data_IF_936765820754
#
_entry.id   IF_936765820754
#
_cell.length_a   1.000
_cell.length_b   1.000
_cell.length_c   1.000
_cell.angle_alpha   90.00
_cell.angle_beta   90.00
_cell.angle_gamma   90.00
#
_symmetry.space_group_name_H-M   'P 1'
#
loop_
_entity.id
_entity.type
_entity.pdbx_description
1 polymer ?
#
# COMPACT_ATOMS: atom_id res chain seq x y z
N UNK A 1 -12.28 -4.52 31.98
CA UNK A 1 -11.10 -4.52 31.01
C UNK A 1 -11.78 -3.50 29.92
N UNK A 2 -11.13 -2.31 29.23
CA UNK A 2 -11.63 -2.03 27.63
C UNK A 2 -10.92 -2.80 26.96
N UNK A 3 -11.93 -3.09 25.72
CA UNK A 3 -11.36 -3.95 24.72
C UNK A 3 -10.04 -3.48 23.69
N UNK A 4 -8.70 -3.95 23.49
CA UNK A 4 -8.03 -3.29 22.79
C UNK A 4 -8.79 -2.81 21.35
N UNK A 5 -8.71 -1.48 20.97
CA UNK A 5 -9.44 -1.55 19.64
C UNK A 5 -7.94 -1.55 18.14
N UNK A 6 -8.64 -2.00 17.34
CA UNK A 6 -7.43 -1.98 16.41
C UNK A 6 -8.29 -2.09 15.09
N UNK A 7 -7.36 -1.43 14.17
CA UNK A 7 -7.43 -0.77 12.29
C UNK A 7 -6.90 -1.92 11.60
N UNK A 8 -7.73 -2.47 11.01
CA UNK A 8 -7.25 -2.79 9.65
C UNK A 8 -7.99 -2.23 7.99
N UNK A 9 -7.49 -2.14 7.20
CA UNK A 9 -7.07 -1.44 6.34
C UNK A 9 -7.14 -2.56 4.89
N UNK A 10 -7.91 -2.61 3.79
CA UNK A 10 -8.18 -3.55 3.04
C UNK A 10 -8.29 -2.93 1.39
N UNK A 11 -7.25 -2.89 0.95
CA UNK A 11 -6.49 -1.61 -0.30
C UNK A 11 -6.53 -2.58 -1.70
N UNK A 12 -7.10 -2.60 -2.75
CA UNK A 12 -6.89 -3.25 -4.59
C UNK A 12 -5.53 -3.13 -5.08
N UNK A 13 -4.58 -1.66 -4.29
CA UNK A 13 -3.52 -2.02 -5.28
C UNK A 13 -2.38 -0.93 -4.34
N UNK A 14 -1.39 -1.03 -4.45
CA UNK A 14 -0.03 -0.66 -3.52
C UNK A 14 -0.10 0.87 -3.50
N UNK A 15 -0.55 2.12 -3.11
CA UNK A 15 -0.79 3.08 -3.09
C UNK A 15 -2.13 3.53 -3.09
N UNK A 16 -3.12 3.35 -2.89
CA UNK A 16 -4.69 3.34 -2.77
C UNK A 16 -4.54 3.25 -0.94
N UNK A 17 -3.76 2.76 0.19
CA UNK A 17 -3.82 3.31 1.11
C UNK A 17 -3.60 4.52 1.32
N UNK A 18 -2.88 5.15 0.87
CA UNK A 18 -2.17 6.37 1.00
C UNK A 18 -2.53 7.40 0.67
N UNK A 19 -3.39 7.15 -0.53
CA UNK A 19 -4.80 8.23 -1.27
C UNK A 19 -6.04 8.05 -1.09
N UNK A 20 -6.21 7.18 -0.21
CA UNK A 20 -7.67 6.72 0.30
C UNK A 20 -8.01 7.17 1.74
N UNK A 21 -6.63 7.31 2.34
CA UNK A 21 -6.87 6.74 4.32
C UNK A 21 -5.74 7.30 4.42
N UNK A 22 -4.69 7.54 3.99
CA UNK A 22 -3.57 7.82 5.03
C UNK A 22 -3.36 8.71 5.77
N UNK A 23 -3.99 9.71 6.26
CA UNK A 23 -4.40 10.44 7.28
C UNK A 23 -4.85 9.86 8.40
N UNK A 24 -6.31 8.62 7.97
CA UNK A 24 -6.64 8.06 8.79
C UNK A 24 -5.86 7.22 9.64
N UNK A 25 -4.71 6.05 8.74
CA UNK A 25 -3.51 5.76 8.88
C UNK A 25 -2.94 6.06 10.10
N UNK A 26 -2.11 6.86 9.81
CA UNK A 26 -1.19 7.94 10.57
C UNK A 26 -1.54 8.23 11.66
N UNK A 27 -2.90 8.70 11.89
CA UNK A 27 -3.47 9.04 12.89
C UNK A 27 -3.99 8.08 13.89
N UNK A 28 -4.48 7.22 13.55
CA UNK A 28 -4.28 5.92 14.51
C UNK A 28 -3.50 4.91 15.09
N UNK A 29 -2.45 4.92 14.22
CA UNK A 29 -1.00 4.13 14.33
C UNK A 29 -0.14 4.94 15.57
N UNK A 30 -0.32 6.55 15.35
CA UNK A 30 -0.44 7.23 16.29
C UNK A 30 -0.47 7.58 17.87
N UNK A 31 -2.16 7.73 17.85
CA UNK A 31 -2.51 6.97 18.78
C UNK A 31 -2.15 5.94 19.93
N UNK A 32 -1.19 4.76 18.55
CA UNK A 32 -0.66 3.65 19.37
C UNK A 32 -1.57 2.17 19.43
N UNK A 33 -3.26 2.45 18.29
CA UNK A 33 -3.80 1.57 17.69
C UNK A 33 -3.09 0.28 16.73
N UNK A 34 -3.33 -0.60 17.19
CA UNK A 34 -2.78 -1.58 16.37
C UNK A 34 -3.16 -1.52 14.85
N UNK A 35 -2.59 -1.37 14.22
CA UNK A 35 -2.78 -0.85 12.58
C UNK A 35 -2.84 -1.83 11.38
N UNK A 36 -3.46 -2.16 10.79
CA UNK A 36 -2.63 -3.52 9.63
C UNK A 36 -3.57 -3.01 8.34
N UNK A 37 -2.17 -3.12 7.24
CA UNK A 37 -3.06 -2.84 6.02
C UNK A 37 -2.58 -4.05 5.19
N UNK A 38 -3.73 -4.40 4.61
CA UNK A 38 -3.79 -5.32 3.54
C UNK A 38 -4.14 -5.09 1.96
N UNK A 39 -2.94 -5.42 1.04
CA UNK A 39 -2.75 -4.75 -0.08
C UNK A 39 -3.10 -6.11 -0.92
N UNK A 40 -4.42 -5.81 -1.70
CA UNK A 40 -4.91 -7.17 -2.64
C UNK A 40 -4.12 -7.86 -3.50
N UNK A 41 -3.29 -7.11 -4.37
CA UNK A 41 -2.65 -7.00 -5.32
C UNK A 41 -1.29 -6.49 -5.50
N UNK A 42 0.08 -6.85 -6.20
CA UNK A 42 0.73 -5.71 -6.46
C UNK A 42 1.16 -5.23 -7.63
N UNK A 43 0.22 -4.75 -8.25
CA UNK A 43 -0.12 -3.71 -9.07
C UNK A 43 0.57 -4.54 -10.40
N UNK A 44 0.57 -4.97 -10.70
CA UNK A 44 1.54 -5.99 -11.81
C UNK A 44 1.20 -5.16 -13.38
N UNK A 45 -0.04 -4.47 -13.25
CA UNK A 45 -0.97 -4.04 -14.63
C UNK A 45 -0.69 -2.60 -14.73
N UNK A 46 -0.21 -1.92 -13.81
CA UNK A 46 0.00 -0.30 -13.37
C UNK A 46 1.21 0.36 -14.46
N UNK A 47 0.87 1.31 -14.46
CA UNK A 47 1.92 2.81 -15.42
C UNK A 47 2.66 2.46 -14.81
N UNK A 48 4.27 2.89 -15.22
CA UNK A 48 5.47 3.20 -14.80
C UNK A 48 5.67 4.26 -15.52
N UNK A 49 5.50 5.35 -14.17
CA UNK A 49 6.17 6.78 -14.52
C UNK A 49 7.19 7.40 -14.19
N UNK A 50 8.29 6.16 -13.79
CA UNK A 50 9.81 6.35 -13.09
C UNK A 50 10.62 6.44 -15.15
N UNK A 51 11.11 7.42 -14.89
CA UNK A 51 12.07 7.93 -16.68
C UNK A 51 13.31 6.87 -16.36
N UNK A 52 13.48 6.61 -15.50
CA UNK A 52 15.28 5.66 -15.66
C UNK A 52 14.16 4.43 -15.54
N UNK A 53 13.69 3.56 -16.27
CA UNK A 53 13.01 2.45 -16.04
C UNK A 53 12.37 2.55 -17.17
N UNK A 54 12.74 1.41 -18.68
CA UNK A 54 11.94 1.27 -19.43
C UNK A 54 10.73 0.33 -19.52
N UNK A 55 9.65 1.06 -19.86
CA UNK A 55 8.55 0.06 -19.46
C UNK A 55 8.49 -1.29 -19.89
N UNK A 56 9.14 -1.55 -21.11
CA UNK A 56 9.08 -2.92 -21.57
C UNK A 56 9.48 -4.07 -20.87
N UNK A 57 11.04 -3.41 -20.17
CA UNK A 57 11.79 -4.19 -19.00
C UNK A 57 11.14 -4.47 -17.93
N UNK A 58 10.33 -3.65 -17.47
CA UNK A 58 9.80 -3.45 -16.04
C UNK A 58 8.38 -3.79 -15.74
N UNK A 59 8.08 -3.87 -17.02
CA UNK A 59 6.34 -4.57 -16.98
C UNK A 59 6.34 -5.68 -16.60
N UNK A 60 7.35 -7.35 -16.95
CA UNK A 60 7.06 -8.27 -16.90
C UNK A 60 7.67 -8.75 -15.17
N UNK A 61 8.49 -7.98 -14.46
CA UNK A 61 9.03 -7.99 -12.99
C UNK A 61 8.29 -6.55 -12.11
N UNK A 62 7.19 -5.91 -12.47
CA UNK A 62 6.57 -4.77 -11.99
C UNK A 62 6.45 -5.02 -10.51
N UNK A 63 5.67 -6.59 -10.02
CA UNK A 63 5.61 -6.61 -8.79
C UNK A 63 7.26 -6.55 -7.54
N UNK A 64 8.03 -7.85 -8.41
CA UNK A 64 8.78 -7.88 -8.04
C UNK A 64 9.82 -6.44 -7.52
N UNK A 65 9.68 -5.34 -8.76
CA UNK A 65 10.28 -4.05 -8.05
C UNK A 65 9.44 -3.62 -7.05
N UNK A 66 8.00 -3.48 -7.16
CA UNK A 66 7.62 -2.90 -6.08
C UNK A 66 7.78 -3.05 -4.41
N UNK A 67 8.85 -4.47 -4.85
CA UNK A 67 8.61 -5.39 -3.05
C UNK A 67 9.97 -5.53 -2.85
N UNK A 68 10.85 -5.10 -3.53
CA UNK A 68 12.25 -4.60 -3.44
C UNK A 68 12.64 -3.38 -2.31
#
# INVERSE_FOLDING_TARGET
MSKELSLLSVQPHPDDESIGMGGTLARYSAEGLRTTLVTATRGEVGEILDKDLDPKEAAPRLATIREA
#
